data_IF_413741675796
#
_entry.id   IF_413741675796
#
_cell.length_a   1.000
_cell.length_b   1.000
_cell.length_c   1.000
_cell.angle_alpha   90.00
_cell.angle_beta   90.00
_cell.angle_gamma   90.00
#
_symmetry.space_group_name_H-M   'P 1'
#
loop_
_entity.id
_entity.type
_entity.pdbx_description
1 polymer ?
#
# COMPACT_ATOMS: atom_id res chain seq x y z
N UNK A 1 21.85 22.58 -0.40
CA UNK A 1 23.16 21.90 0.36
C UNK A 1 21.70 21.06 1.39
N UNK A 2 22.23 20.23 1.60
CA UNK A 2 21.50 19.20 2.18
C UNK A 2 22.41 19.05 3.52
N UNK A 3 21.11 19.55 4.47
CA UNK A 3 21.45 19.42 5.95
C UNK A 3 21.33 18.25 6.32
N UNK A 4 23.12 17.86 7.03
CA UNK A 4 22.99 16.43 8.09
C UNK A 4 21.49 15.92 9.04
N UNK A 5 21.20 14.94 9.02
CA UNK A 5 20.27 14.16 9.99
C UNK A 5 20.73 14.90 11.46
N UNK A 6 19.90 15.77 12.41
CA UNK A 6 20.25 15.00 14.15
C UNK A 6 19.95 14.14 14.53
N UNK A 7 20.83 13.96 15.23
CA UNK A 7 20.70 12.57 16.16
C UNK A 7 19.41 11.85 16.46
N UNK A 8 18.51 12.93 17.05
CA UNK A 8 16.72 13.05 16.95
C UNK A 8 16.50 12.13 15.92
N UNK A 9 16.89 12.79 14.46
CA UNK A 9 16.22 12.23 13.36
C UNK A 9 16.52 11.21 13.13
N UNK A 10 17.96 10.71 12.93
CA UNK A 10 18.48 9.54 12.66
C UNK A 10 17.47 8.25 13.47
N UNK A 11 17.65 8.31 14.99
CA UNK A 11 16.92 7.51 15.64
C UNK A 11 15.72 6.97 15.74
N UNK A 12 14.72 8.48 14.84
CA UNK A 12 13.27 8.29 14.21
C UNK A 12 12.87 7.43 13.24
N UNK A 13 14.27 7.70 12.19
CA UNK A 13 14.14 6.93 10.72
C UNK A 13 13.39 5.54 10.98
N UNK A 14 13.76 4.42 12.13
CA UNK A 14 13.25 2.93 12.37
C UNK A 14 12.05 3.40 12.07
N UNK A 15 11.57 4.19 13.06
CA UNK A 15 9.96 4.36 13.51
C UNK A 15 9.18 4.76 12.28
N UNK A 16 9.95 5.99 11.76
CA UNK A 16 8.89 6.18 10.25
C UNK A 16 9.24 5.62 9.45
N UNK A 17 10.19 4.51 8.72
CA UNK A 17 10.07 3.43 8.10
C UNK A 17 8.53 2.54 8.30
N UNK A 18 8.66 2.52 9.64
CA UNK A 18 7.52 1.41 10.46
C UNK A 18 6.17 1.82 9.49
N UNK A 19 5.90 2.80 10.27
CA UNK A 19 4.46 3.62 10.24
C UNK A 19 4.49 3.75 8.96
N UNK A 20 5.20 3.88 7.87
CA UNK A 20 4.83 4.46 6.38
C UNK A 20 4.85 3.22 5.71
N UNK A 21 5.41 1.93 5.98
CA UNK A 21 4.94 0.53 5.89
C UNK A 21 3.39 0.24 6.40
N UNK A 22 3.10 0.32 7.53
CA UNK A 22 2.02 -0.03 7.95
C UNK A 22 0.97 0.93 7.28
N UNK A 23 1.35 2.17 7.09
CA UNK A 23 0.03 3.06 5.93
C UNK A 23 0.14 2.65 5.01
N UNK A 24 0.84 2.36 4.10
CA UNK A 24 0.91 1.46 3.04
C UNK A 24 0.09 0.43 2.86
N UNK A 25 0.43 -0.77 3.69
CA UNK A 25 -0.12 -1.73 3.98
C UNK A 25 -1.95 -1.44 4.45
N UNK A 26 -2.11 -1.02 4.53
CA UNK A 26 -3.39 -0.47 5.52
C UNK A 26 -4.15 0.27 3.98
N UNK A 27 -3.46 0.96 3.53
CA UNK A 27 -3.96 1.34 1.76
C UNK A 27 -4.49 0.05 0.70
N UNK A 28 -3.25 -0.31 0.59
CA UNK A 28 -4.05 -1.83 -0.03
C UNK A 28 -4.87 -2.68 0.20
N UNK A 29 -4.69 -3.16 1.44
CA UNK A 29 -5.83 -4.27 2.34
C UNK A 29 -7.32 -3.07 2.09
N UNK A 30 -7.50 -1.92 2.47
CA UNK A 30 -8.46 -1.24 2.19
C UNK A 30 -9.23 -1.11 0.47
N UNK A 31 -8.29 -1.17 -0.09
CA UNK A 31 -8.55 -1.30 -1.99
C UNK A 31 -8.60 -2.57 -1.75
N UNK A 32 -8.15 -3.79 -1.38
CA UNK A 32 -8.28 -4.35 -1.86
C UNK A 32 -9.57 -5.26 -1.77
N UNK A 33 -10.10 -5.01 0.06
CA UNK A 33 -11.71 -5.48 0.46
C UNK A 33 -12.71 -4.46 -0.43
N UNK A 34 -12.69 -3.45 -0.75
CA UNK A 34 -13.45 -3.10 -1.38
C UNK A 34 -13.88 -3.21 -2.83
N UNK A 35 -12.69 -3.56 -3.57
CA UNK A 35 -12.44 -4.45 -5.03
C UNK A 35 -12.94 -6.13 -4.75
N UNK A 36 -12.93 -6.61 -3.44
CA UNK A 36 -13.72 -7.89 -3.13
C UNK A 36 -15.15 -7.87 -2.97
N UNK A 37 -15.83 -6.97 -2.52
CA UNK A 37 -16.82 -6.50 -2.53
C UNK A 37 -17.74 -5.90 -3.40
N UNK A 38 -16.83 -4.99 -4.29
CA UNK A 38 -18.03 -4.72 -5.67
C UNK A 38 -17.74 -6.08 -6.90
N UNK A 39 -17.23 -7.03 -6.56
CA UNK A 39 -17.27 -8.51 -7.28
C UNK A 39 -18.35 -9.27 -6.50
N UNK A 40 -18.28 -9.59 -5.42
CA UNK A 40 -19.57 -9.92 -4.55
C UNK A 40 -20.83 -9.60 -5.14
N UNK A 41 -21.08 -8.22 -5.35
CA UNK A 41 -22.52 -7.09 -5.70
C UNK A 41 -22.53 -7.49 -7.10
N UNK A 42 -20.87 -7.50 -8.17
CA UNK A 42 -21.46 -8.25 -9.36
C UNK A 42 -21.98 -8.88 -9.89
N UNK A 43 -21.70 -10.34 -9.02
CA UNK A 43 -22.49 -11.66 -8.87
C UNK A 43 -23.71 -11.97 -8.64
N UNK A 44 -23.73 -10.75 -7.32
CA UNK A 44 -25.64 -10.79 -7.60
C UNK A 44 -26.15 -10.01 -8.23
N UNK A 45 -25.49 -9.05 -8.94
CA UNK A 45 -26.22 -8.40 -10.06
C UNK A 45 -26.59 -9.29 -11.14
N UNK A 46 -25.25 -9.71 -11.25
CA UNK A 46 -25.34 -10.85 -12.44
C UNK A 46 -26.39 -11.82 -12.69
N UNK A 47 -26.83 -12.65 -11.51
CA UNK A 47 -28.02 -13.52 -11.08
C UNK A 47 -29.52 -13.32 -11.26
N UNK A 48 -29.12 -11.73 -10.68
CA UNK A 48 -30.48 -11.03 -10.72
C UNK A 48 -30.80 -10.60 -12.17
N UNK A 49 -29.86 -10.42 -13.24
CA UNK A 49 -30.46 -9.93 -14.00
C UNK A 49 -30.73 -10.74 -14.85
N UNK A 50 -30.00 -12.26 -14.80
CA UNK A 50 -30.38 -13.39 -15.60
C UNK A 50 -31.59 -13.85 -15.00
N UNK A 51 -32.24 -13.75 -13.81
CA UNK A 51 -33.44 -14.10 -13.33
C UNK A 51 -34.57 -13.51 -13.76
N UNK A 52 -34.19 -11.99 -14.45
CA UNK A 52 -35.50 -10.82 -14.73
C UNK A 52 -35.65 -10.10 -13.61
N UNK A 53 -35.06 -10.20 -12.24
CA UNK A 53 -35.45 -9.71 -10.83
C UNK A 53 -34.83 -8.27 -10.97
N UNK A 54 -33.80 -8.06 -11.44
CA UNK A 54 -32.81 -6.72 -11.74
C UNK A 54 -32.54 -6.34 -12.97
N UNK A 55 -33.29 -4.93 -13.06
CA UNK A 55 -32.93 -4.24 -14.59
C UNK A 55 -31.54 -3.60 -14.85
N UNK A 56 -31.28 -3.67 -15.97
CA UNK A 56 -29.78 -3.10 -17.00
C UNK A 56 -29.48 -1.77 -16.19
N UNK A 57 -30.40 -0.59 -15.91
CA UNK A 57 -30.07 0.74 -15.44
C UNK A 57 -29.94 0.58 -13.87
N UNK A 58 -29.61 -0.51 -12.97
CA UNK A 58 -29.19 -0.84 -11.64
C UNK A 58 -27.80 -1.07 -11.91
N UNK A 59 -27.35 -2.13 -13.05
CA UNK A 59 -25.87 -1.43 -13.40
C UNK A 59 -24.96 0.06 -12.86
N UNK A 60 -25.39 0.81 -13.77
CA UNK A 60 -24.66 2.16 -13.57
C UNK A 60 -24.87 2.87 -11.70
N UNK A 61 -26.08 2.94 -11.93
CA UNK A 61 -26.55 3.09 -9.93
C UNK A 61 -25.92 2.47 -9.02
N UNK A 62 -25.56 0.86 -8.63
CA UNK A 62 -24.49 0.04 -8.12
C UNK A 62 -23.26 0.26 -8.55
N UNK A 63 -22.70 0.57 -9.59
CA UNK A 63 -21.15 0.92 -9.74
C UNK A 63 -21.24 2.50 -9.42
N UNK A 64 -21.64 3.53 -9.26
CA UNK A 64 -21.75 4.78 -9.19
C UNK A 64 -21.14 5.19 -7.38
N UNK A 65 -21.88 3.69 -6.90
CA UNK A 65 -21.30 3.76 -5.12
C UNK A 65 -19.78 3.22 -4.87
N UNK A 66 -19.31 2.70 -6.25
CA UNK A 66 -17.80 2.20 -6.12
C UNK A 66 -16.67 3.34 -6.27
N UNK A 67 -15.63 3.60 -5.50
CA UNK A 67 -14.59 3.95 -5.70
C UNK A 67 -13.87 3.37 -7.52
N UNK A 68 -13.44 4.32 -8.00
CA UNK A 68 -12.94 4.16 -9.37
C UNK A 68 -12.06 2.62 -9.64
N UNK A 69 -10.85 2.27 -8.58
CA UNK A 69 -10.21 1.30 -8.65
C UNK A 69 -10.79 0.24 -8.40
N UNK A 70 -12.15 0.10 -7.86
CA UNK A 70 -13.47 -0.80 -8.09
C UNK A 70 -14.13 -1.11 -8.86
N UNK A 71 -14.49 0.06 -9.61
CA UNK A 71 -15.56 0.28 -10.80
C UNK A 71 -14.86 -1.07 -11.71
N UNK A 72 -13.62 -1.20 -11.88
CA UNK A 72 -13.08 -1.96 -12.71
C UNK A 72 -13.56 -3.54 -12.47
N UNK A 73 -13.11 -3.80 -11.32
CA UNK A 73 -13.21 -5.13 -10.81
C UNK A 73 -14.97 -5.95 -10.49
N UNK A 74 -15.84 -4.67 -10.09
CA UNK A 74 -16.88 -4.62 -10.63
C UNK A 74 -17.26 -5.28 -11.86
N UNK A 75 -17.27 -4.25 -13.13
CA UNK A 75 -17.28 -4.77 -14.44
C UNK A 75 -16.94 -6.07 -15.13
N UNK A 76 -15.89 -6.16 -14.63
CA UNK A 76 -14.58 -7.49 -15.16
C UNK A 76 -15.27 -8.63 -14.59
N UNK A 77 -15.80 -8.78 -13.06
CA UNK A 77 -16.57 -9.94 -12.64
C UNK A 77 -17.88 -9.77 -13.34
N UNK A 78 -18.62 -9.20 -13.61
CA UNK A 78 -19.91 -8.75 -14.01
C UNK A 78 -20.10 -9.55 -15.48
N UNK A 79 -19.04 -8.67 -16.41
CA UNK A 79 -18.98 -9.31 -17.66
C UNK A 79 -18.71 -10.85 -17.42
N UNK A 80 -17.60 -11.53 -16.54
CA UNK A 80 -17.42 -12.70 -16.49
C UNK A 80 -18.59 -13.36 -16.05
N UNK A 81 -18.77 -12.88 -15.26
CA UNK A 81 -20.17 -14.22 -14.74
C UNK A 81 -21.77 -14.03 -15.58
N UNK A 82 -21.68 -12.89 -16.23
CA UNK A 82 -22.82 -12.73 -17.15
C UNK A 82 -22.78 -13.73 -18.56
N UNK A 83 -20.94 -13.98 -19.09
CA UNK A 83 -20.57 -14.67 -19.90
C UNK A 83 -20.63 -16.66 -19.45
N UNK A 84 -20.77 -17.01 -18.34
CA UNK A 84 -21.05 -17.72 -17.90
C UNK A 84 -22.21 -18.06 -17.44
N UNK A 85 -23.74 -17.67 -17.81
CA UNK A 85 -24.89 -17.74 -17.60
C UNK A 85 -25.56 -18.49 -19.23
N UNK A 86 -26.30 -19.18 -19.50
CA UNK A 86 -26.81 -19.88 -20.11
C UNK A 86 -27.47 -18.93 -21.41
N UNK A 87 -28.14 -18.15 -20.74
CA UNK A 87 -29.85 -17.53 -21.24
C UNK A 87 -29.45 -15.75 -21.19
N UNK A 88 -28.41 -15.50 -21.05
CA UNK A 88 -28.08 -13.92 -21.74
C UNK A 88 -27.97 -13.55 -22.71
N UNK A 89 -29.17 -12.42 -23.28
CA UNK A 89 -29.19 -11.79 -24.75
C UNK A 89 -28.22 -11.31 -24.58
N UNK A 90 -27.61 -11.19 -26.43
CA UNK A 90 -26.72 -10.67 -26.86
C UNK A 90 -26.49 -8.89 -26.59
N UNK A 91 -27.62 -8.49 -26.61
CA UNK A 91 -27.82 -7.13 -26.11
C UNK A 91 -27.70 -6.43 -25.14
N UNK A 92 -27.27 -7.57 -23.88
CA UNK A 92 -27.06 -7.03 -22.35
C UNK A 92 -26.04 -7.34 -22.46
N UNK A 93 -24.85 -8.11 -23.23
CA UNK A 93 -23.60 -8.04 -23.16
C UNK A 93 -23.25 -6.78 -24.25
N UNK A 94 -23.77 -6.10 -25.20
CA UNK A 94 -23.20 -4.73 -25.45
C UNK A 94 -23.32 -3.93 -25.23
N UNK A 95 -24.52 -3.59 -24.27
CA UNK A 95 -24.59 -2.83 -22.95
C UNK A 95 -23.43 -2.57 -22.36
N UNK A 96 -23.18 -4.20 -21.58
CA UNK A 96 -22.09 -3.98 -20.65
C UNK A 96 -20.59 -3.57 -21.28
N UNK A 97 -20.67 -4.02 -22.29
CA UNK A 97 -19.49 -3.34 -23.42
C UNK A 97 -19.13 -1.60 -23.55
N UNK A 98 -20.12 -0.91 -23.64
CA UNK A 98 -20.51 0.48 -23.94
C UNK A 98 -20.38 1.31 -22.11
N UNK A 99 -20.74 0.63 -21.19
CA UNK A 99 -20.29 1.01 -19.78
C UNK A 99 -18.50 0.82 -19.70
N UNK A 100 -18.21 -0.26 -19.82
CA UNK A 100 -16.78 -0.49 -19.94
C UNK A 100 -16.23 0.54 -20.65
N UNK A 101 -16.68 0.89 -21.72
CA UNK A 101 -15.71 1.72 -22.42
C UNK A 101 -16.07 3.02 -22.05
N UNK A 102 -17.42 3.29 -21.51
CA UNK A 102 -17.56 4.84 -20.89
C UNK A 102 -16.57 5.09 -19.52
N UNK A 103 -16.13 3.93 -18.73
CA UNK A 103 -15.07 3.78 -17.89
C UNK A 103 -13.56 4.12 -17.98
N UNK A 104 -13.20 4.03 -19.78
CA UNK A 104 -12.02 4.34 -19.86
C UNK A 104 -11.28 3.11 -20.40
N UNK A 105 -12.33 1.65 -20.33
CA UNK A 105 -11.15 0.09 -20.24
C UNK A 105 -12.11 -0.60 -21.55
N UNK A 106 -10.71 -0.89 -21.98
CA UNK A 106 -11.12 -1.85 -23.62
C UNK A 106 -11.81 -3.38 -22.71
N UNK A 107 -12.73 -3.76 -22.93
CA UNK A 107 -13.29 -5.65 -22.38
C UNK A 107 -12.40 -6.32 -22.82
N UNK A 108 -11.23 -6.49 -23.55
CA UNK A 108 -10.73 -7.52 -23.80
C UNK A 108 -9.23 -6.88 -23.17
N UNK A 109 -9.14 -5.83 -22.78
CA UNK A 109 -7.67 -5.62 -21.74
C UNK A 109 -7.84 -5.39 -20.40
N UNK A 110 -9.18 -5.19 -19.94
CA UNK A 110 -9.85 -4.77 -18.79
C UNK A 110 -9.76 -5.78 -17.32
N UNK A 111 -10.17 -7.35 -18.03
CA UNK A 111 -9.32 -8.82 -17.53
C UNK A 111 -7.97 -8.71 -17.32
N UNK A 112 -6.99 -8.64 -18.04
CA UNK A 112 -5.46 -8.54 -17.79
C UNK A 112 -5.17 -7.55 -16.92
N UNK A 113 -5.83 -6.32 -16.78
CA UNK A 113 -5.50 -5.14 -16.47
C UNK A 113 -5.85 -5.31 -14.47
N UNK A 114 -6.81 -5.78 -14.58
CA UNK A 114 -7.41 -6.23 -13.41
C UNK A 114 -6.44 -7.10 -12.47
N UNK A 115 -6.04 -8.30 -12.84
CA UNK A 115 -5.23 -9.57 -12.96
C UNK A 115 -3.50 -8.73 -12.45
N UNK A 116 -3.43 -7.87 -13.15
CA UNK A 116 -2.24 -7.30 -13.16
C UNK A 116 -2.20 -6.35 -11.75
N UNK A 117 -3.33 -5.59 -11.89
CA UNK A 117 -3.24 -5.07 -10.25
C UNK A 117 -3.31 -5.58 -9.01
N UNK A 118 -4.19 -6.79 -9.05
CA UNK A 118 -4.04 -8.01 -8.21
C UNK A 118 -2.58 -8.88 -7.91
N UNK A 119 -2.34 -8.85 -8.43
CA UNK A 119 -0.63 -9.71 -8.69
C UNK A 119 0.32 -8.16 -8.22
N UNK A 120 0.19 -6.97 -8.35
CA UNK A 120 1.10 -6.11 -7.97
C UNK A 120 0.90 -5.60 -6.68
N UNK A 121 -0.60 -5.82 -6.51
CA UNK A 121 -0.96 -5.43 -4.92
C UNK A 121 -0.34 -6.48 -4.09
N UNK A 122 -0.24 -7.98 -4.41
CA UNK A 122 0.04 -9.10 -3.82
C UNK A 122 1.42 -8.82 -3.63
N UNK A 123 2.30 -8.23 -4.44
CA UNK A 123 3.59 -8.61 -4.38
C UNK A 123 4.29 -7.59 -3.67
N UNK A 124 3.73 -6.16 -4.00
CA UNK A 124 3.68 -5.02 -3.02
C UNK A 124 3.14 -5.42 -1.45
N UNK A 125 1.93 -6.37 -0.89
CA UNK A 125 1.89 -6.54 0.16
C UNK A 125 3.38 -7.55 1.24
N UNK A 126 3.26 -8.29 0.18
CA UNK A 126 4.46 -9.11 0.42
C UNK A 126 5.79 -8.60 1.09
N UNK A 127 6.60 -7.43 0.12
CA UNK A 127 7.44 -6.74 -0.05
C UNK A 127 7.53 -6.04 1.34
N UNK A 128 6.52 -4.93 2.06
CA UNK A 128 6.30 -4.57 2.93
C UNK A 128 6.12 -5.16 4.27
N UNK A 129 5.72 -6.59 4.05
CA UNK A 129 6.24 -7.69 5.23
C UNK A 129 7.97 -7.97 5.54
N UNK A 130 8.18 -8.37 4.78
CA UNK A 130 9.33 -8.28 4.43
C UNK A 130 10.47 -7.16 4.61
N UNK A 131 10.10 -6.11 4.15
CA UNK A 131 10.48 -4.74 4.78
C UNK A 131 10.51 -4.63 6.27
N UNK A 132 9.25 -4.68 6.43
CA UNK A 132 8.62 -4.87 8.09
C UNK A 132 10.12 -5.58 8.72
N UNK A 133 10.09 -6.78 8.64
CA UNK A 133 10.40 -7.80 9.09
C UNK A 133 12.21 -7.71 8.78
N UNK A 134 12.92 -7.13 8.17
CA UNK A 134 14.12 -6.72 8.08
C UNK A 134 14.45 -5.45 8.89
N UNK A 135 13.73 -4.35 9.07
CA UNK A 135 13.31 -3.56 10.04
C UNK A 135 13.79 -3.91 11.38
N UNK A 136 12.65 -4.89 11.60
CA UNK A 136 13.09 -5.51 13.15
C UNK A 136 13.91 -6.51 13.33
N UNK A 137 14.35 -6.78 12.55
CA UNK A 137 15.72 -7.79 12.42
C UNK A 137 17.41 -6.81 12.72
N UNK A 138 16.76 -5.42 12.34
CA UNK A 138 18.39 -4.61 12.50
C UNK A 138 18.85 -4.26 13.23
N UNK A 139 20.08 -4.53 13.95
CA UNK A 139 20.83 -3.60 15.07
C UNK A 139 20.58 -2.07 14.77
N UNK A 140 19.90 -1.33 15.51
CA UNK A 140 19.28 0.38 14.74
C UNK A 140 20.60 0.81 15.64
N UNK A 141 21.13 0.23 16.75
CA UNK A 141 22.67 0.98 17.32
C UNK A 141 23.49 1.22 16.83
N UNK A 142 24.00 -0.31 16.18
CA UNK A 142 25.40 -0.46 15.73
C UNK A 142 25.11 0.38 14.45
N UNK A 143 24.02 0.23 14.15
CA UNK A 143 23.52 1.34 12.70
C UNK A 143 23.81 3.04 12.84
N UNK A 144 23.57 3.13 14.20
CA UNK A 144 23.57 4.68 14.43
C UNK A 144 24.88 5.00 14.46
N UNK A 145 25.97 4.03 15.32
CA UNK A 145 27.20 4.12 15.77
C UNK A 145 27.87 4.70 14.35
N UNK A 146 27.26 3.99 13.57
CA UNK A 146 28.31 3.83 11.82
C UNK A 146 27.86 4.94 11.02
N UNK A 147 26.88 5.83 11.18
CA UNK A 147 26.58 6.78 10.47
C UNK A 147 26.27 7.90 11.39
N UNK A 148 26.42 8.40 12.34
CA UNK A 148 26.36 9.26 13.32
C UNK A 148 27.70 10.01 13.16
N UNK A 149 27.71 10.96 12.91
CA UNK A 149 29.30 12.33 12.67
C UNK A 149 29.43 12.24 13.94
N UNK A 150 28.55 12.53 14.78
CA UNK A 150 28.78 12.66 16.03
C UNK A 150 29.58 11.73 16.88
N UNK A 151 29.18 10.40 16.27
CA UNK A 151 30.05 8.98 17.23
C UNK A 151 31.46 9.30 16.31
N UNK A 152 31.50 9.56 15.49
CA UNK A 152 32.68 8.95 14.41
C UNK A 152 33.36 10.03 14.95
N UNK A 153 33.24 11.51 15.40
CA UNK A 153 33.91 12.31 15.77
C UNK A 153 34.36 11.78 17.34
N UNK A 154 33.91 11.37 18.43
CA UNK A 154 33.88 10.88 19.51
C UNK A 154 34.94 9.80 19.52
N UNK A 155 34.29 9.05 18.91
CA UNK A 155 35.45 7.49 18.26
C UNK A 155 36.85 7.52 18.14
N UNK A 156 37.30 9.04 17.75
CA UNK A 156 38.26 9.30 17.64
C UNK A 156 39.51 9.28 19.19
N UNK A 157 38.89 9.46 20.63
CA UNK A 157 38.97 9.27 21.44
C UNK A 157 39.12 7.64 22.60
N UNK A 158 40.06 7.11 22.61
CA UNK A 158 39.89 5.72 22.89
C UNK A 158 39.56 5.69 24.38
N UNK A 159 39.24 6.86 25.17
CA UNK A 159 38.19 6.82 26.42
C UNK A 159 36.76 6.47 26.02
N UNK A 160 36.21 7.01 24.89
CA UNK A 160 34.85 6.91 24.00
C UNK A 160 35.32 5.20 24.00
N UNK A 161 35.27 5.16 23.22
CA UNK A 161 35.44 3.64 22.36
C UNK A 161 35.55 2.47 23.39
N UNK A 162 36.54 2.75 24.61
CA UNK A 162 36.04 1.95 26.11
C UNK A 162 34.74 1.84 26.17
N UNK A 163 33.78 2.36 25.95
CA UNK A 163 32.48 2.90 26.88
C UNK A 163 31.37 1.86 26.20
N UNK A 164 30.42 1.63 27.05
CA UNK A 164 29.51 0.76 26.59
C UNK A 164 28.28 1.18 25.86
N UNK A 165 27.56 0.75 24.81
CA UNK A 165 26.32 1.54 24.56
C UNK A 165 25.89 2.68 25.19
N UNK A 166 25.46 1.98 26.06
CA UNK A 166 24.09 3.34 27.04
C UNK A 166 25.09 4.28 27.42
N UNK A 167 26.60 3.93 27.98
CA UNK A 167 27.43 5.38 28.74
C UNK A 167 27.66 6.15 26.96
N UNK A 168 27.55 5.89 25.30
CA UNK A 168 28.34 6.00 24.79
C UNK A 168 26.74 7.22 24.03
N UNK A 169 25.59 6.47 24.12
CA UNK A 169 24.68 7.35 24.05
C UNK A 169 24.37 8.75 24.91
N UNK A 170 24.84 8.20 26.48
CA UNK A 170 24.43 9.60 27.33
C UNK A 170 25.27 10.56 27.17
N UNK A 171 26.31 10.35 26.52
CA UNK A 171 27.70 11.34 26.36
C UNK A 171 27.10 11.59 24.63
N UNK A 172 26.24 11.61 23.77
CA UNK A 172 25.88 11.91 22.63
C UNK A 172 24.73 12.67 23.13
N UNK A 173 23.94 12.27 23.56
CA UNK A 173 22.97 13.35 23.96
C UNK A 173 23.58 14.84 25.07
N UNK A 174 24.05 14.52 26.21
CA UNK A 174 24.43 15.57 26.49
C UNK A 174 25.72 16.56 25.72
N UNK A 175 26.35 15.86 24.77
CA UNK A 175 26.84 16.95 23.47
C UNK A 175 26.31 17.81 22.86
N UNK A 176 24.38 17.03 22.46
CA UNK A 176 24.05 17.41 21.70
C UNK A 176 23.17 19.02 22.45
N UNK A 177 22.48 18.39 23.66
CA UNK A 177 21.94 19.28 24.43
C UNK A 177 23.26 20.72 24.83
N UNK A 178 24.38 20.40 25.07
CA UNK A 178 25.45 21.48 25.23
C UNK A 178 25.39 23.06 23.71
N UNK A 179 25.54 21.58 22.72
CA UNK A 179 25.36 22.10 21.56
C UNK A 179 24.36 23.04 21.15
N UNK A 180 23.10 22.65 21.64
CA UNK A 180 21.79 23.69 21.53
C UNK A 180 21.90 24.68 21.90
N UNK A 181 22.49 24.81 23.66
CA UNK A 181 22.85 26.07 24.59
C UNK A 181 23.53 26.72 24.42
N UNK A 182 24.62 26.61 23.19
CA UNK A 182 25.78 27.12 23.06
C UNK A 182 25.62 28.36 21.74
N UNK A 183 24.61 28.30 21.08
CA UNK A 183 23.98 28.91 19.90
C UNK A 183 22.67 30.04 20.38
#
# INVERSE_FOLDING_TARGET
>A
TVSPLTIGELWALAIHLRILLIENAARIAVRTVVSRQARVEADALAEGLASGKTRFDDVERIMSHFAEHAKLSFMVQLMRRMRSLRDVDASTVTQLHHIMHAIGHDGEGAAHEEHGRQVANNLTMQNIFTSLKRIGEKDWEEWFEHVSLVDQTLSESESYRGLDGASRTTYRRTIEDLARHSN
#
